data_IF_016300678105
#
_entry.id   IF_016300678105
#
_cell.length_a   1.000
_cell.length_b   1.000
_cell.length_c   1.000
_cell.angle_alpha   90.00
_cell.angle_beta   90.00
_cell.angle_gamma   90.00
#
_symmetry.space_group_name_H-M   'P 1'
#
loop_
_entity.id
_entity.type
_entity.pdbx_description
1 polymer ?
#
# COMPACT_ATOMS: atom_id res chain seq x y z
N UNK A 1 -21.85 -0.77 -13.53
CA UNK A 1 -20.97 -0.44 -12.76
C UNK A 1 -20.59 0.57 -11.66
N UNK A 2 -20.22 -0.04 -10.32
CA UNK A 2 -19.83 1.06 -9.41
C UNK A 2 -19.02 1.84 -9.33
N UNK A 3 -18.84 3.36 -9.64
CA UNK A 3 -17.80 4.29 -9.80
C UNK A 3 -17.38 4.01 -8.37
N UNK A 4 -16.13 3.62 -7.95
CA UNK A 4 -15.59 4.34 -6.69
C UNK A 4 -15.45 5.21 -6.39
N UNK A 5 -15.73 5.98 -5.01
CA UNK A 5 -16.05 7.18 -4.61
C UNK A 5 -14.97 7.90 -4.93
N UNK A 6 -14.60 8.62 -6.14
CA UNK A 6 -13.18 9.83 -5.94
C UNK A 6 -13.03 10.28 -4.74
N UNK A 7 -13.39 10.46 -3.55
CA UNK A 7 -13.19 10.87 -2.30
C UNK A 7 -12.38 9.49 -1.73
N UNK A 8 -12.83 8.69 -1.86
CA UNK A 8 -12.28 7.59 -1.23
C UNK A 8 -10.75 7.68 -1.55
N UNK A 9 -10.48 7.89 -3.13
CA UNK A 9 -9.45 7.50 -3.66
C UNK A 9 -8.81 8.67 -3.11
N UNK A 10 -9.07 9.89 -3.14
CA UNK A 10 -8.44 11.26 -2.72
C UNK A 10 -8.18 11.23 -1.42
N UNK A 11 -9.20 10.53 -0.30
CA UNK A 11 -8.52 10.77 0.77
C UNK A 11 -7.61 9.60 1.35
N UNK A 12 -7.74 8.54 0.24
CA UNK A 12 -5.99 7.69 0.43
C UNK A 12 -5.01 8.47 -0.30
N UNK A 13 -5.03 8.85 -1.34
CA UNK A 13 -3.78 10.17 -1.11
C UNK A 13 -3.57 10.70 -0.65
N UNK A 14 -4.19 11.70 0.48
CA UNK A 14 -4.14 12.26 1.12
C UNK A 14 -2.98 11.69 2.47
N UNK A 15 -3.89 10.57 2.83
CA UNK A 15 -3.00 9.75 4.08
C UNK A 15 -1.79 9.46 3.62
N UNK A 16 -1.54 8.59 2.42
CA UNK A 16 -0.03 8.40 1.65
C UNK A 16 0.60 9.79 1.99
N UNK A 17 0.35 10.58 1.44
CA UNK A 17 0.77 11.91 1.02
C UNK A 17 1.21 12.18 1.98
N UNK A 18 1.00 12.50 3.40
CA UNK A 18 0.79 12.64 4.93
C UNK A 18 2.88 12.65 5.63
N UNK A 19 3.33 13.58 5.21
CA UNK A 19 4.69 13.32 5.94
C UNK A 19 4.48 12.76 7.30
N UNK A 20 3.68 13.05 8.37
CA UNK A 20 3.74 12.65 9.53
C UNK A 20 3.55 11.09 9.78
N UNK A 21 2.99 10.48 8.65
CA UNK A 21 2.49 8.94 8.65
C UNK A 21 3.77 8.47 7.54
N UNK A 22 5.12 9.36 7.35
CA UNK A 22 6.19 8.57 6.06
C UNK A 22 6.16 7.11 6.71
N UNK A 23 5.76 5.98 6.53
CA UNK A 23 5.78 5.00 6.45
C UNK A 23 6.82 4.42 4.93
N UNK A 24 8.17 4.01 4.99
CA UNK A 24 9.58 3.69 3.91
C UNK A 24 8.71 2.82 3.03
N UNK A 25 8.21 2.27 2.93
CA UNK A 25 6.75 0.82 2.72
C UNK A 25 5.81 0.77 3.14
N UNK A 26 5.07 0.34 2.39
CA UNK A 26 3.46 0.38 2.74
C UNK A 26 2.79 -1.14 2.22
N UNK A 27 2.81 -2.13 2.50
CA UNK A 27 2.17 -3.18 2.17
C UNK A 27 1.03 -3.75 1.89
N UNK A 28 0.35 -4.00 1.20
CA UNK A 28 -1.38 -4.28 1.24
C UNK A 28 -1.59 -5.74 0.79
N UNK A 29 -2.13 -6.50 1.47
CA UNK A 29 -2.60 -7.89 1.28
C UNK A 29 -4.41 -7.91 1.09
N UNK A 30 -4.51 -8.48 -0.70
CA UNK A 30 -5.69 -8.52 -0.68
C UNK A 30 -6.08 -9.67 -2.07
N UNK A 31 -7.34 -10.55 -1.71
CA UNK A 31 -7.97 -11.37 -2.53
C UNK A 31 -8.40 -10.96 -3.56
N UNK A 32 -8.98 -9.59 -3.53
CA UNK A 32 -9.86 -8.95 -4.73
C UNK A 32 -9.10 -7.97 -5.70
N UNK A 33 -9.07 -8.97 -6.65
CA UNK A 33 -8.99 -7.75 -8.17
C UNK A 33 -9.19 -6.39 -8.51
N UNK A 34 -10.98 -6.55 -7.75
CA UNK A 34 -11.34 -4.74 -8.03
C UNK A 34 -10.27 -3.96 -6.36
N UNK A 35 -10.08 -4.09 -5.77
CA UNK A 35 -9.77 -4.00 -4.74
C UNK A 35 -7.84 -3.81 -4.94
N UNK A 36 -7.15 -4.63 -6.00
CA UNK A 36 -6.02 -4.43 -6.05
C UNK A 36 -6.01 -3.56 -7.13
N UNK A 37 -7.25 -3.47 -8.23
CA UNK A 37 -6.38 -2.66 -9.46
C UNK A 37 -6.66 -0.84 -8.96
N UNK A 38 -7.76 -0.78 -7.84
CA UNK A 38 -7.99 0.58 -6.96
C UNK A 38 -6.31 1.40 -6.28
N UNK A 39 -6.19 -0.09 -5.29
CA UNK A 39 -4.86 0.46 -4.48
C UNK A 39 -3.43 0.54 -5.31
N UNK A 40 -3.41 -0.29 -6.37
CA UNK A 40 -2.48 0.08 -8.07
C UNK A 40 -2.53 1.66 -7.91
N UNK A 41 -3.34 2.08 -8.69
CA UNK A 41 -3.99 3.22 -9.11
C UNK A 41 -3.59 4.47 -7.84
N UNK A 42 -4.17 4.53 -6.64
CA UNK A 42 -3.90 5.11 -5.63
C UNK A 42 -2.33 5.00 -5.11
N UNK A 43 -1.43 4.30 -5.34
CA UNK A 43 0.01 3.87 -4.53
C UNK A 43 0.82 4.13 -5.81
N UNK A 44 0.78 4.38 -7.18
CA UNK A 44 1.69 4.93 -7.99
C UNK A 44 2.87 5.66 -7.52
N UNK A 45 4.10 4.92 -7.48
CA UNK A 45 4.67 6.04 -6.89
C UNK A 45 5.56 6.38 -5.86
N UNK A 46 4.27 5.62 -4.74
CA UNK A 46 4.83 6.40 -3.20
C UNK A 46 5.09 5.22 -2.41
N UNK A 47 6.00 4.08 -2.89
CA UNK A 47 6.59 3.20 -1.98
C UNK A 47 5.70 2.10 -1.43
N UNK A 48 4.54 1.82 -2.07
CA UNK A 48 3.50 1.03 -1.82
C UNK A 48 2.95 0.24 -2.68
N UNK A 49 3.24 -1.07 -2.46
CA UNK A 49 2.40 -2.15 -3.14
C UNK A 49 1.69 -3.81 -2.82
N UNK A 50 1.18 -3.96 -3.72
CA UNK A 50 -0.05 -4.97 -3.09
C UNK A 50 0.37 -6.45 -3.48
N UNK A 51 -0.36 -7.50 -2.82
CA UNK A 51 0.29 -8.55 -2.33
C UNK A 51 -0.90 -9.50 -2.58
N UNK A 52 -1.02 -11.02 -2.82
CA UNK A 52 -1.95 -11.76 -2.81
C UNK A 52 -1.28 -12.89 -1.20
N UNK A 53 -0.17 -12.74 -0.95
CA UNK A 53 0.25 -14.04 -0.09
C UNK A 53 0.81 -12.25 1.19
N UNK A 54 0.59 -12.72 2.08
CA UNK A 54 1.18 -12.13 3.44
C UNK A 54 2.49 -11.97 3.24
N UNK A 55 3.04 -13.58 3.80
CA UNK A 55 4.53 -14.07 3.71
C UNK A 55 5.21 -13.19 3.05
N UNK A 56 4.87 -13.22 1.07
CA UNK A 56 5.56 -11.90 0.19
C UNK A 56 5.85 -10.93 0.81
N UNK A 57 4.52 -10.25 1.47
CA UNK A 57 4.47 -8.67 1.71
C UNK A 57 5.30 -8.62 2.65
N UNK A 58 4.86 -9.27 3.67
CA UNK A 58 6.32 -9.14 4.78
C UNK A 58 7.67 -9.21 4.89
N UNK A 59 8.46 -10.06 3.11
CA UNK A 59 9.10 -10.34 3.12
C UNK A 59 9.55 -8.45 2.45
N UNK A 60 8.79 -8.00 1.51
CA UNK A 60 9.49 -6.60 0.90
C UNK A 60 8.83 -6.20 1.83
N UNK A 61 8.09 -5.89 2.98
CA UNK A 61 8.37 -4.57 3.76
C UNK A 61 9.63 -4.36 4.28
N UNK A 62 9.59 -5.73 4.74
CA UNK A 62 11.39 -5.51 5.53
C UNK A 62 12.63 -5.38 4.97
N UNK A 63 11.96 -5.97 3.75
CA UNK A 63 13.94 -5.98 2.95
C UNK A 63 14.70 -4.92 2.81
N UNK A 64 15.76 -5.14 3.79
CA UNK A 64 16.35 -3.98 4.08
C UNK A 64 16.52 -3.59 5.48
N UNK A 65 15.90 -3.85 6.09
CA UNK A 65 15.84 -3.67 7.85
C UNK A 65 16.56 -4.85 8.76
N UNK A 66 17.83 -5.29 7.80
CA UNK A 66 18.47 -6.05 8.16
C UNK A 66 18.84 -5.25 9.33
N UNK A 67 19.04 -5.81 10.73
CA UNK A 67 19.55 -5.84 12.03
C UNK A 67 18.82 -3.95 12.73
N UNK A 68 17.43 -4.37 13.11
CA UNK A 68 17.58 -4.08 14.05
C UNK A 68 16.87 -4.80 15.46
N UNK A 69 17.81 -5.95 16.07
CA UNK A 69 17.85 -6.86 16.81
C UNK A 69 18.20 -5.98 18.21
N UNK A 70 17.06 -5.83 19.04
CA UNK A 70 17.05 -5.63 20.55
C UNK A 70 18.59 -6.12 21.18
#
# INVERSE_FOLDING_TARGET
>A
MSIQSQEVVRRWGDFLANPAHRSRRLAFVTGSTLARMQLERASAGRGARVFTDGAEAERWLFAGEAATVP
#
